data_IF_093537642664
#
_entry.id   IF_093537642664
#
_cell.length_a   1.000
_cell.length_b   1.000
_cell.length_c   1.000
_cell.angle_alpha   90.00
_cell.angle_beta   90.00
_cell.angle_gamma   90.00
#
_symmetry.space_group_name_H-M   'P 1'
#
loop_
_entity.id
_entity.type
_entity.pdbx_description
1 polymer ?
#
# COMPACT_ATOMS: atom_id res chain seq x y z
N UNK A 1 1.21 12.52 0.32
CA UNK A 1 2.62 13.37 0.04
C UNK A 1 3.71 11.99 0.65
N UNK A 2 4.66 11.13 -0.45
CA UNK A 2 5.36 10.30 0.07
C UNK A 2 6.36 10.82 1.03
N UNK A 3 6.78 12.22 0.76
CA UNK A 3 8.22 12.34 1.38
C UNK A 3 8.12 13.04 3.06
N UNK A 4 6.87 13.81 3.19
CA UNK A 4 6.12 14.43 4.07
C UNK A 4 6.37 12.52 5.52
N UNK A 5 5.51 11.56 4.63
CA UNK A 5 5.72 10.64 5.45
C UNK A 5 6.87 9.80 6.00
N UNK A 6 7.52 9.63 4.66
CA UNK A 6 9.15 8.84 5.11
C UNK A 6 9.56 9.85 5.86
N UNK A 7 9.45 11.22 6.09
CA UNK A 7 10.32 12.35 7.27
C UNK A 7 9.45 11.97 8.26
N UNK A 8 8.16 11.77 8.59
CA UNK A 8 7.21 11.59 9.48
C UNK A 8 7.73 10.06 10.56
N UNK A 9 7.81 8.92 9.65
CA UNK A 9 8.57 7.52 10.04
C UNK A 9 9.74 8.04 10.77
N UNK A 10 10.75 8.93 9.86
CA UNK A 10 11.95 8.88 10.38
C UNK A 10 12.34 9.51 11.79
N UNK A 11 11.39 10.77 11.50
CA UNK A 11 11.24 11.54 13.33
C UNK A 11 10.91 10.73 14.31
N UNK A 12 10.03 9.94 13.61
CA UNK A 12 9.06 8.77 15.09
C UNK A 12 10.39 7.66 15.34
N UNK A 13 10.97 7.27 14.68
CA UNK A 13 12.03 6.35 14.48
C UNK A 13 13.13 6.79 15.01
N UNK A 14 13.71 7.97 15.52
CA UNK A 14 14.56 9.18 15.69
C UNK A 14 16.02 8.70 14.24
N UNK A 15 15.99 8.20 13.09
CA UNK A 15 16.46 8.25 12.30
C UNK A 15 16.81 9.27 11.30
N UNK A 16 18.04 9.94 11.34
CA UNK A 16 18.20 11.44 11.05
C UNK A 16 18.87 10.64 9.21
N UNK A 17 18.88 11.07 8.32
CA UNK A 17 19.58 10.92 6.92
C UNK A 17 19.78 12.05 5.92
N UNK A 18 20.51 12.18 5.29
CA UNK A 18 20.79 13.61 4.06
C UNK A 18 19.53 13.15 3.36
N UNK A 19 19.31 14.77 2.29
CA UNK A 19 18.21 14.73 1.52
C UNK A 19 18.18 13.60 0.40
N UNK A 20 19.76 12.99 0.13
CA UNK A 20 19.81 12.04 -1.79
C UNK A 20 19.76 10.83 -0.69
N UNK A 21 19.13 10.59 0.77
CA UNK A 21 19.02 8.86 0.91
C UNK A 21 17.91 9.19 1.01
N UNK A 22 16.90 10.67 1.23
CA UNK A 22 15.43 10.43 1.56
C UNK A 22 14.86 10.47 0.30
N UNK A 23 15.36 11.21 -1.16
CA UNK A 23 15.20 11.30 -1.71
C UNK A 23 15.11 9.84 -3.03
N UNK A 24 16.00 9.13 -2.71
CA UNK A 24 16.73 8.09 -3.20
C UNK A 24 15.20 6.74 -2.21
N UNK A 25 15.24 7.13 -1.35
CA UNK A 25 14.11 5.88 -0.67
C UNK A 25 12.60 6.12 -0.85
N UNK A 26 12.24 7.54 -1.32
CA UNK A 26 11.34 8.06 -2.01
C UNK A 26 10.61 6.86 -3.15
N UNK A 27 12.07 7.58 -4.19
CA UNK A 27 12.14 7.10 -5.69
C UNK A 27 11.88 5.89 -5.75
N UNK A 28 12.71 4.63 -4.98
CA UNK A 28 12.80 3.89 -4.62
C UNK A 28 10.99 2.92 -4.23
N UNK A 29 11.06 3.73 -2.97
CA UNK A 29 9.28 3.29 -2.96
C UNK A 29 8.23 3.60 -4.02
N UNK A 30 8.39 4.06 -4.61
CA UNK A 30 7.43 4.48 -5.73
C UNK A 30 6.59 2.63 -6.22
N UNK A 31 5.25 2.73 -6.81
CA UNK A 31 4.17 1.61 -6.99
C UNK A 31 5.57 1.39 -7.65
N UNK A 32 5.54 1.65 -9.53
CA UNK A 32 6.15 1.29 -10.20
C UNK A 32 7.67 0.50 -10.47
N UNK A 33 8.53 0.68 -9.49
CA UNK A 33 9.71 1.02 -8.73
C UNK A 33 9.82 -0.43 -8.20
N UNK A 34 8.87 -1.08 -7.16
CA UNK A 34 8.65 -2.23 -6.41
C UNK A 34 7.81 -3.22 -7.15
N UNK A 35 6.71 -2.93 -7.84
CA UNK A 35 6.38 -3.68 -9.07
C UNK A 35 7.14 -4.12 -9.89
N UNK A 36 8.38 -3.59 -10.59
CA UNK A 36 9.36 -3.97 -11.40
C UNK A 36 10.40 -5.01 -10.15
N UNK A 37 10.56 -4.36 -8.88
CA UNK A 37 11.28 -5.18 -8.20
C UNK A 37 10.59 -6.62 -8.20
N UNK A 38 9.56 -6.72 -7.64
CA UNK A 38 8.73 -8.24 -7.59
C UNK A 38 8.92 -8.54 -8.75
N UNK A 39 8.86 -8.19 -9.73
CA UNK A 39 9.11 -9.19 -11.27
C UNK A 39 10.44 -9.81 -11.19
N UNK A 40 11.38 -8.94 -11.19
CA UNK A 40 12.66 -9.42 -10.92
C UNK A 40 13.19 -10.19 -9.97
N UNK A 41 12.04 -10.18 -8.54
CA UNK A 41 12.73 -11.16 -7.91
C UNK A 41 11.61 -12.09 -7.23
N UNK A 42 11.05 -12.52 -8.10
CA UNK A 42 9.47 -12.98 -7.95
C UNK A 42 9.80 -14.60 -7.29
N UNK A 43 10.87 -15.66 -8.29
CA UNK A 43 11.38 -16.74 -7.84
C UNK A 43 12.20 -16.68 -6.72
N UNK A 44 12.59 -15.32 -6.45
CA UNK A 44 13.97 -15.46 -5.10
C UNK A 44 13.14 -15.14 -3.69
N UNK A 45 12.18 -14.43 -3.96
CA UNK A 45 11.04 -14.41 -2.62
C UNK A 45 10.56 -15.80 -2.00
N UNK A 46 10.73 -16.09 -0.73
CA UNK A 46 9.85 -17.20 -0.55
C UNK A 46 8.24 -17.03 -0.10
N UNK A 47 7.59 -16.13 -0.07
CA UNK A 47 6.38 -15.67 0.29
C UNK A 47 5.64 -15.96 -1.42
N UNK A 48 6.29 -15.88 -2.66
CA UNK A 48 5.92 -15.79 -3.75
C UNK A 48 6.35 -17.11 -4.80
N UNK A 49 7.80 -17.62 -4.13
CA UNK A 49 7.81 -18.82 -5.04
C UNK A 49 6.66 -19.72 -5.89
N UNK A 50 5.79 -20.15 -4.47
CA UNK A 50 4.48 -21.09 -4.78
C UNK A 50 3.51 -20.36 -4.89
N UNK A 51 3.45 -19.28 -5.63
CA UNK A 51 2.53 -18.37 -6.18
C UNK A 51 2.18 -18.29 -7.45
N UNK A 52 1.15 -18.14 -7.85
CA UNK A 52 0.70 -17.97 -9.27
C UNK A 52 1.36 -16.69 -10.06
N UNK A 53 2.61 -16.84 -10.77
CA UNK A 53 3.42 -15.78 -11.45
C UNK A 53 2.26 -15.20 -12.63
N UNK A 54 1.06 -15.39 -12.88
CA UNK A 54 0.27 -14.48 -13.58
C UNK A 54 -0.23 -13.38 -12.84
N UNK A 55 -0.13 -13.71 -11.38
CA UNK A 55 -1.00 -12.36 -10.46
C UNK A 55 0.38 -11.50 -9.73
N UNK A 56 -0.01 -10.53 -9.98
CA UNK A 56 0.59 -9.76 -9.09
C UNK A 56 0.74 -9.11 -7.39
N UNK A 57 1.30 -9.39 -6.88
CA UNK A 57 1.06 -9.04 -5.43
C UNK A 57 1.04 -7.81 -5.10
N UNK A 58 2.18 -6.71 -6.19
CA UNK A 58 1.94 -5.29 -6.21
C UNK A 58 1.34 -4.76 -7.35
N UNK A 59 -0.55 -5.22 -7.19
CA UNK A 59 -1.27 -5.25 -8.14
C UNK A 59 -1.85 -3.75 -8.92
N UNK A 60 -2.18 -3.17 -8.48
CA UNK A 60 -3.08 -1.27 -9.11
C UNK A 60 -2.12 0.32 -7.85
N UNK A 61 -1.42 -0.37 -7.00
CA UNK A 61 -1.17 1.18 -5.95
C UNK A 61 -2.15 1.97 -5.56
N UNK A 62 -3.58 1.86 -6.05
CA UNK A 62 -4.33 3.05 -6.23
C UNK A 62 -5.64 3.22 -4.72
N UNK A 63 -5.59 4.25 -4.25
CA UNK A 63 -6.37 4.22 -2.99
C UNK A 63 -7.93 4.58 -4.12
N UNK A 64 -9.00 4.24 -3.45
CA UNK A 64 -9.68 4.10 -3.86
C UNK A 64 -10.56 3.24 -4.97
N UNK A 65 -9.72 2.36 -5.40
CA UNK A 65 -9.47 0.95 -5.96
C UNK A 65 -10.97 -0.35 -5.70
N UNK A 66 -11.52 0.08 -4.25
CA UNK A 66 -12.67 -0.93 -3.86
C UNK A 66 -13.64 -0.45 -4.95
N UNK A 67 -13.98 0.59 -4.86
CA UNK A 67 -15.38 1.48 -6.03
C UNK A 67 -15.66 0.95 -7.23
N UNK A 68 -14.56 0.55 -7.95
CA UNK A 68 -14.21 -0.40 -9.09
C UNK A 68 -14.77 -1.96 -8.91
N UNK A 69 -14.68 -2.37 -8.16
CA UNK A 69 -14.94 -4.03 -7.43
C UNK A 69 -16.05 -4.36 -6.99
N UNK A 70 -16.54 -3.12 -5.91
CA UNK A 70 -17.84 -3.31 -5.18
C UNK A 70 -18.69 -2.99 -5.80
N UNK A 71 -19.68 -3.50 -6.38
CA UNK A 71 -21.14 -2.86 -6.30
C UNK A 71 -22.05 -2.58 -5.42
N UNK A 72 -23.13 -1.18 -5.50
CA UNK A 72 -23.54 -0.92 -4.53
C UNK A 72 -24.42 -2.07 -3.48
N UNK A 73 -24.66 -2.81 -3.74
CA UNK A 73 -25.35 -3.52 -2.82
C UNK A 73 -24.82 -4.43 -1.89
N UNK A 74 -23.19 -4.63 -2.14
CA UNK A 74 -22.20 -5.00 -1.73
C UNK A 74 -21.34 -3.75 -0.35
N UNK A 75 -21.25 -2.71 -0.99
CA UNK A 75 -20.96 -1.58 -0.42
C UNK A 75 -22.25 -1.67 0.74
N UNK A 76 -22.87 -1.21 0.43
CA UNK A 76 -24.03 -1.49 1.51
C UNK A 76 -24.02 -2.44 2.39
N UNK A 77 -24.35 -3.90 2.49
CA UNK A 77 -23.66 -4.83 3.07
C UNK A 77 -22.43 -4.25 4.21
N UNK A 78 -21.53 -3.98 3.68
CA UNK A 78 -20.24 -3.75 4.31
C UNK A 78 -20.49 -2.80 5.37
N UNK A 79 -21.13 -1.89 4.76
CA UNK A 79 -21.04 -0.68 5.86
C UNK A 79 -22.48 -1.59 6.99
N UNK A 80 -23.55 -2.12 6.56
CA UNK A 80 -24.19 -2.43 7.34
C UNK A 80 -23.64 -3.49 8.89
N UNK A 81 -22.61 -4.29 8.00
CA UNK A 81 -21.89 -5.44 8.65
C UNK A 81 -21.15 -4.40 10.02
N UNK A 82 -20.17 -3.45 9.12
CA UNK A 82 -18.80 -2.98 9.84
C UNK A 82 -19.03 -1.34 10.26
N UNK A 83 -20.07 -0.71 9.71
CA UNK A 83 -19.82 0.86 9.78
C UNK A 83 -20.07 1.45 11.18
N UNK A 84 -20.75 0.68 12.41
CA UNK A 84 -20.72 1.33 13.51
C UNK A 84 -19.24 1.06 14.27
N UNK A 85 -18.24 0.37 13.89
CA UNK A 85 -16.79 -0.14 14.47
C UNK A 85 -15.86 1.24 13.95
N UNK A 86 -16.42 1.38 12.20
CA UNK A 86 -15.57 2.14 11.72
C UNK A 86 -16.03 3.68 12.44
N UNK A 87 -17.04 4.15 12.18
CA UNK A 87 -17.84 4.95 12.93
C UNK A 87 -17.30 5.37 14.40
N UNK A 88 -17.44 4.49 15.19
CA UNK A 88 -16.42 4.45 16.72
C UNK A 88 -14.95 4.77 16.30
N UNK A 89 -14.33 4.19 15.63
CA UNK A 89 -12.69 4.39 15.59
C UNK A 89 -12.27 5.79 14.27
N UNK A 90 -13.59 6.61 13.73
CA UNK A 90 -12.92 7.65 13.30
C UNK A 90 -12.83 7.26 11.83
N UNK A 91 -12.89 6.30 11.13
CA UNK A 91 -12.46 5.74 9.95
C UNK A 91 -13.86 6.51 8.40
N UNK A 92 -15.02 6.72 9.14
CA UNK A 92 -16.14 7.09 8.61
C UNK A 92 -16.51 8.37 9.49
N UNK A 93 -17.38 9.25 8.74
CA UNK A 93 -17.44 9.98 9.52
C UNK A 93 -19.70 10.66 9.17
#
# INVERSE_FOLDING_TARGET
DAEREFRRVLSFVGLSIDESALSSAVEASRFENMQRQERKQHDQLDVLRDSDASKRFIRKGKSGDWREEFGDQQHDRFIDSHGDALFRLDYIS
#
